data_IF_662923314342
#
_entry.id   IF_662923314342
#
_cell.length_a   1.000
_cell.length_b   1.000
_cell.length_c   1.000
_cell.angle_alpha   90.00
_cell.angle_beta   90.00
_cell.angle_gamma   90.00
#
_symmetry.space_group_name_H-M   'P 1'
#
loop_
_entity.id
_entity.type
_entity.pdbx_description
1 polymer ?
#
# COMPACT_ATOMS: atom_id res chain seq x y z
N UNK A 1 52.59 -25.69 14.20
CA UNK A 1 51.26 -25.69 14.66
C UNK A 1 50.77 -24.09 14.49
N UNK A 2 50.17 -23.86 13.90
CA UNK A 2 49.22 -22.40 13.30
C UNK A 2 48.87 -22.43 12.03
N UNK A 3 48.06 -23.46 11.23
CA UNK A 3 47.41 -23.01 10.27
C UNK A 3 45.82 -21.88 10.63
N UNK A 4 46.43 -20.59 10.34
CA UNK A 4 45.00 -19.20 10.50
C UNK A 4 44.27 -19.81 8.97
N UNK A 5 43.21 -20.66 9.54
CA UNK A 5 42.38 -20.53 8.89
C UNK A 5 41.26 -19.49 8.54
N UNK A 6 41.40 -19.07 7.22
CA UNK A 6 40.84 -17.67 6.92
C UNK A 6 38.84 -17.92 6.98
N UNK A 7 38.36 -17.28 7.95
CA UNK A 7 37.08 -17.18 8.20
C UNK A 7 36.25 -17.33 6.59
N UNK A 8 35.63 -17.84 6.59
CA UNK A 8 34.55 -17.68 5.48
C UNK A 8 34.03 -15.76 5.34
N UNK A 9 34.61 -15.47 4.50
CA UNK A 9 33.62 -13.75 4.16
C UNK A 9 32.23 -13.99 4.15
N UNK A 10 31.46 -13.83 5.34
CA UNK A 10 29.99 -14.08 5.21
C UNK A 10 29.53 -12.62 4.21
N UNK A 11 29.02 -13.55 3.08
CA UNK A 11 28.49 -12.68 2.35
C UNK A 11 27.56 -11.99 2.55
N UNK A 12 27.43 -10.48 2.83
CA UNK A 12 26.71 -9.70 3.02
C UNK A 12 25.67 -9.21 2.25
N UNK A 13 24.65 -10.09 2.21
CA UNK A 13 23.53 -9.76 1.07
C UNK A 13 23.21 -8.85 1.21
N UNK A 14 22.88 -7.93 -0.02
CA UNK A 14 22.59 -6.73 0.33
C UNK A 14 21.32 -6.16 0.43
N UNK A 15 21.91 -5.14 1.63
CA UNK A 15 19.99 -4.11 2.30
C UNK A 15 19.17 -5.05 1.92
N UNK A 16 18.18 -5.12 3.01
CA UNK A 16 16.90 -5.50 3.15
C UNK A 16 16.17 -4.31 2.32
N UNK A 17 16.00 -5.18 1.36
CA UNK A 17 15.07 -4.18 -0.08
C UNK A 17 13.21 -4.83 0.68
N UNK A 18 13.10 -3.53 1.03
CA UNK A 18 11.35 -3.89 1.14
C UNK A 18 11.11 -4.33 -0.35
N UNK A 19 9.87 -4.97 -0.06
CA UNK A 19 9.44 -5.55 -1.00
C UNK A 19 8.21 -5.59 -1.04
N UNK A 20 7.98 -4.72 -2.08
CA UNK A 20 6.31 -3.52 -2.14
C UNK A 20 5.52 -4.79 -3.04
N UNK A 21 4.43 -4.86 -2.94
CA UNK A 21 3.35 -5.89 -3.53
C UNK A 21 2.26 -4.61 -3.65
N UNK A 22 1.63 -5.08 -5.24
CA UNK A 22 0.70 -3.99 -5.73
C UNK A 22 -1.08 -5.35 -5.49
N UNK A 23 -1.94 -4.60 -5.06
CA UNK A 23 -3.03 -5.39 -5.03
C UNK A 23 -3.78 -4.67 -6.28
N UNK A 24 -4.15 -6.19 -7.39
CA UNK A 24 -5.73 -5.31 -8.05
C UNK A 24 -6.64 -5.79 -7.45
N UNK A 25 -7.93 -5.25 -7.98
CA UNK A 25 -9.51 -5.75 -7.41
C UNK A 25 -10.08 -5.17 -8.95
N UNK A 26 -10.92 -6.16 -9.12
CA UNK A 26 -11.37 -6.68 -10.17
C UNK A 26 -12.41 -6.89 -10.42
N UNK A 27 -13.84 -6.00 -10.92
CA UNK A 27 -15.19 -5.74 -11.06
C UNK A 27 -15.85 -6.04 -9.54
N UNK A 28 -17.15 -5.41 -9.50
CA UNK A 28 -18.34 -5.50 -8.37
C UNK A 28 -17.47 -6.12 -7.41
N UNK A 29 -17.57 -7.37 -7.33
CA UNK A 29 -17.22 -8.16 -6.08
C UNK A 29 -15.87 -7.76 -5.45
N UNK A 30 -14.79 -7.69 -6.55
CA UNK A 30 -13.22 -7.77 -6.10
C UNK A 30 -13.27 -6.33 -5.25
N UNK A 31 -14.08 -5.16 -5.81
CA UNK A 31 -13.48 -3.88 -5.30
C UNK A 31 -14.27 -4.20 -4.28
N UNK A 32 -15.56 -4.21 -3.81
CA UNK A 32 -16.54 -3.89 -2.44
C UNK A 32 -15.25 -4.68 -1.32
N UNK A 33 -14.72 -5.99 -1.71
CA UNK A 33 -13.79 -6.75 -0.72
C UNK A 33 -12.78 -6.08 -0.46
N UNK A 34 -12.05 -5.14 -1.60
CA UNK A 34 -10.73 -4.68 -1.74
C UNK A 34 -11.19 -3.33 -0.60
N UNK A 35 -12.29 -2.84 -0.90
CA UNK A 35 -12.56 -1.48 0.05
C UNK A 35 -12.57 -1.45 1.67
N UNK A 36 -13.45 -2.80 1.83
CA UNK A 36 -13.08 -3.37 3.02
C UNK A 36 -11.96 -3.66 3.83
N UNK A 37 -11.53 -4.59 3.01
CA UNK A 37 -10.21 -5.18 3.23
C UNK A 37 -9.13 -3.90 3.24
N UNK A 38 -9.04 -2.78 2.67
CA UNK A 38 -8.37 -1.14 3.07
C UNK A 38 -8.77 -0.92 3.78
N UNK A 39 -10.33 -0.67 4.12
CA UNK A 39 -10.42 0.35 5.34
C UNK A 39 -9.94 -0.90 6.95
N UNK A 40 -10.13 -1.98 6.84
CA UNK A 40 -9.44 -2.55 7.83
C UNK A 40 -7.64 -2.89 8.02
N UNK A 41 -7.06 -2.74 6.79
CA UNK A 41 -5.76 -2.19 6.91
C UNK A 41 -5.13 -1.00 7.36
N UNK A 42 -6.03 -0.13 7.38
CA UNK A 42 -6.25 1.81 7.97
C UNK A 42 -6.43 1.20 9.16
N UNK A 43 -7.44 0.58 9.89
CA UNK A 43 -7.29 0.81 11.22
C UNK A 43 -6.34 0.17 11.92
N UNK A 44 -6.09 -1.06 11.17
CA UNK A 44 -4.80 -2.16 12.03
C UNK A 44 -3.71 -1.54 12.33
N UNK A 45 -3.36 -0.16 11.10
CA UNK A 45 -2.03 0.46 11.32
C UNK A 45 -2.30 1.72 11.69
N UNK A 46 -3.63 2.39 12.09
CA UNK A 46 -3.71 3.97 12.83
C UNK A 46 -3.17 4.29 11.38
N UNK A 47 -3.63 3.99 10.08
CA UNK A 47 -3.66 5.31 9.29
C UNK A 47 -5.12 5.89 9.14
N UNK A 48 -5.79 7.20 8.97
CA UNK A 48 -6.40 7.80 9.25
C UNK A 48 -7.10 7.74 7.45
N UNK A 49 -8.81 8.15 7.39
CA UNK A 49 -9.02 8.01 6.07
C UNK A 49 -8.65 8.89 4.81
N UNK A 50 -7.72 9.99 5.64
CA UNK A 50 -7.23 10.60 4.42
C UNK A 50 -5.73 10.18 3.90
N UNK A 51 -5.17 9.19 5.11
CA UNK A 51 -3.85 8.47 5.08
C UNK A 51 -3.18 9.28 6.06
N UNK A 52 -3.03 9.96 6.49
CA UNK A 52 -2.15 10.51 7.51
C UNK A 52 -2.25 9.30 8.45
N UNK A 53 -0.91 9.17 9.16
CA UNK A 53 -0.63 8.62 10.21
C UNK A 53 0.07 9.43 11.50
N UNK A 54 -0.82 9.35 12.66
CA UNK A 54 -0.11 11.04 13.59
C UNK A 54 1.05 9.80 14.42
N UNK A 55 0.72 8.68 14.84
CA UNK A 55 1.80 8.01 15.24
C UNK A 55 2.46 7.99 14.66
N UNK A 56 2.89 7.78 13.29
CA UNK A 56 4.08 7.67 12.82
C UNK A 56 4.92 8.74 12.96
N UNK A 57 6.08 8.85 13.67
CA UNK A 57 7.22 9.64 13.99
C UNK A 57 8.95 9.68 12.80
N UNK A 58 8.38 8.47 11.83
CA UNK A 58 9.49 8.26 10.73
C UNK A 58 8.95 8.85 9.36
N UNK A 59 8.30 10.30 9.01
CA UNK A 59 8.99 10.49 7.55
C UNK A 59 9.52 10.20 6.86
N UNK A 60 9.68 9.33 5.92
CA UNK A 60 10.51 9.20 4.94
C UNK A 60 11.55 8.13 5.41
N UNK A 61 10.97 7.13 6.51
CA UNK A 61 12.69 6.67 7.35
C UNK A 61 12.41 5.83 8.05
N UNK A 62 10.78 4.72 7.84
CA UNK A 62 10.53 3.67 8.61
C UNK A 62 10.53 2.11 7.84
N UNK A 63 11.08 1.12 8.29
CA UNK A 63 11.58 0.02 7.78
C UNK A 63 10.33 -0.69 8.04
N UNK A 64 9.21 -0.37 8.01
CA UNK A 64 7.71 -0.89 9.11
C UNK A 64 6.94 -1.52 7.72
N UNK A 65 6.63 -3.06 8.07
CA UNK A 65 6.36 -3.85 7.54
C UNK A 65 4.88 -3.82 6.40
N UNK A 66 3.91 -2.38 6.57
CA UNK A 66 3.18 -2.20 6.13
C UNK A 66 3.62 -1.35 5.07
N UNK A 67 5.16 -0.56 4.68
CA UNK A 67 5.43 -0.18 3.78
C UNK A 67 5.67 -0.95 2.46
N UNK A 68 5.24 -2.37 2.68
CA UNK A 68 5.04 -3.28 1.55
C UNK A 68 3.93 -3.01 0.81
N UNK A 69 2.58 -2.85 1.38
CA UNK A 69 1.18 -2.18 0.82
C UNK A 69 1.14 -0.94 0.67
N UNK A 70 1.76 0.36 1.69
CA UNK A 70 1.50 1.64 0.89
C UNK A 70 3.14 2.32 0.49
N UNK A 71 2.58 3.56 -0.13
CA UNK A 71 3.58 4.27 -0.67
C UNK A 71 3.13 5.68 0.37
N UNK A 72 4.32 6.17 0.77
CA UNK A 72 4.75 7.38 1.53
C UNK A 72 5.02 8.39 0.24
N UNK A 73 4.00 9.63 0.77
CA UNK A 73 4.24 10.90 0.34
C UNK A 73 4.74 12.05 1.08
N UNK A 74 6.00 12.49 0.22
CA UNK A 74 6.52 13.83 1.05
C UNK A 74 5.77 14.56 2.24
N UNK A 75 4.40 14.56 2.10
CA UNK A 75 3.48 15.51 3.05
C UNK A 75 3.15 14.22 4.21
N UNK A 76 3.78 12.97 4.29
CA UNK A 76 3.43 11.85 5.18
C UNK A 76 2.11 11.19 4.75
N UNK A 77 1.48 11.47 3.43
CA UNK A 77 0.61 10.48 3.10
C UNK A 77 0.29 9.15 2.94
N UNK A 78 0.32 8.07 3.47
CA UNK A 78 0.25 7.09 3.03
C UNK A 78 -1.44 6.74 2.11
N UNK A 79 -0.32 6.16 0.64
CA UNK A 79 -1.61 5.89 -0.01
C UNK A 79 -0.88 4.22 -0.69
N UNK A 80 -2.25 3.22 -0.27
CA UNK A 80 -2.36 2.02 -1.12
C UNK A 80 -1.89 1.89 -2.41
N UNK A 81 -0.56 0.80 -2.32
CA UNK A 81 -0.32 0.18 -3.84
C UNK A 81 -1.36 -0.67 -4.29
N UNK A 82 -2.92 0.12 -4.51
CA UNK A 82 -3.62 -0.88 -5.22
C UNK A 82 -4.03 -0.15 -6.15
N UNK A 83 -4.79 -1.12 -7.67
CA UNK A 83 -5.54 -0.70 -8.79
C UNK A 83 -7.03 -1.11 -8.49
N UNK A 84 -8.15 -0.59 -8.32
CA UNK A 84 -9.43 -0.86 -8.78
C UNK A 84 -9.92 -0.60 -9.62
N UNK A 85 -10.66 -1.88 -10.40
CA UNK A 85 -10.91 -1.95 -11.79
C UNK A 85 -12.48 -2.51 -12.22
N UNK A 86 -13.17 -1.68 -12.39
CA UNK A 86 -14.23 -2.30 -13.39
C UNK A 86 -15.03 -1.68 -14.79
N UNK A 87 -15.81 -2.40 -15.39
CA UNK A 87 -15.97 -2.00 -16.74
C UNK A 87 -17.46 -1.24 -16.68
N UNK A 88 -17.83 -0.92 -15.15
CA UNK A 88 -19.18 0.02 -15.37
C UNK A 88 -18.41 0.93 -13.83
N UNK A 89 -18.78 2.26 -14.17
CA UNK A 89 -18.52 3.12 -12.93
C UNK A 89 -19.15 3.54 -11.55
N UNK A 90 -20.17 2.40 -10.96
CA UNK A 90 -21.39 2.47 -10.14
C UNK A 90 -20.24 1.89 -8.24
N UNK A 91 -19.59 0.78 -8.73
CA UNK A 91 -18.44 0.85 -7.84
C UNK A 91 -17.55 1.37 -7.52
N UNK A 92 -17.23 1.71 -8.41
CA UNK A 92 -15.77 2.68 -8.31
C UNK A 92 -15.79 3.93 -7.86
N UNK A 93 -17.30 4.61 -7.97
CA UNK A 93 -17.87 6.02 -7.66
C UNK A 93 -18.29 6.07 -6.40
N UNK A 94 -18.79 5.04 -5.72
CA UNK A 94 -18.93 4.43 -4.25
C UNK A 94 -17.31 4.61 -3.65
N UNK A 95 -16.09 4.55 -4.04
CA UNK A 95 -15.11 4.42 -3.40
C UNK A 95 -14.83 5.88 -3.42
N UNK A 96 -15.17 6.53 -4.76
CA UNK A 96 -14.76 7.53 -4.79
C UNK A 96 -15.03 8.87 -4.17
N UNK A 97 -16.22 8.27 -3.57
CA UNK A 97 -17.44 9.66 -2.35
C UNK A 97 -17.48 8.66 -1.53
N UNK A 98 -17.12 7.45 -0.92
CA UNK A 98 -16.82 7.41 0.51
C UNK A 98 -16.17 7.81 1.55
N UNK A 99 -15.92 7.17 2.46
CA UNK A 99 -15.09 7.73 3.75
C UNK A 99 -13.57 7.99 3.17
N UNK A 100 -12.87 6.52 2.92
CA UNK A 100 -11.68 6.91 2.46
C UNK A 100 -11.19 7.20 1.09
N UNK A 101 -12.62 8.08 0.60
CA UNK A 101 -12.41 8.93 -1.41
C UNK A 101 -11.29 9.64 -1.27
N UNK A 102 -10.36 10.28 0.20
CA UNK A 102 -9.44 10.96 0.16
C UNK A 102 -8.04 9.97 0.17
N UNK A 103 -8.13 8.60 0.48
CA UNK A 103 -6.89 7.71 0.92
C UNK A 103 -6.20 7.20 -0.58
N UNK A 104 -7.02 6.90 -1.66
CA UNK A 104 -6.15 6.46 -3.05
C UNK A 104 -5.89 7.61 -3.83
N UNK A 105 -4.78 6.86 -4.88
CA UNK A 105 -4.81 8.22 -6.16
C UNK A 105 -5.90 7.70 -6.73
N UNK A 106 -6.48 8.66 -7.68
CA UNK A 106 -7.38 8.63 -8.63
C UNK A 106 -7.25 8.06 -9.71
N UNK A 107 -6.23 7.94 -10.31
CA UNK A 107 -5.59 7.45 -11.29
C UNK A 107 -5.43 5.82 -10.84
N UNK A 108 -5.73 5.23 -9.49
CA UNK A 108 -5.72 4.16 -9.06
C UNK A 108 -7.30 3.49 -9.07
N UNK A 109 -8.27 4.30 -9.44
CA UNK A 109 -9.50 3.78 -9.83
C UNK A 109 -10.06 4.46 -11.11
N UNK A 110 -10.33 2.95 -11.44
CA UNK A 110 -10.42 2.71 -13.49
C UNK A 110 -11.69 2.49 -13.34
N UNK A 111 -12.33 3.42 -14.53
CA UNK A 111 -14.04 2.70 -14.85
C UNK A 111 -14.47 2.77 -16.05
N UNK A 112 -14.83 2.00 -16.84
CA UNK A 112 -15.45 1.91 -18.22
C UNK A 112 -16.58 3.43 -18.11
N UNK A 113 -16.88 3.51 -19.53
CA UNK A 113 -18.46 4.00 -20.20
C UNK A 113 -18.50 2.96 -21.09
N UNK A 114 -20.13 2.80 -20.93
CA UNK A 114 -20.85 2.22 -21.58
C UNK A 114 -21.15 3.89 -22.05
N UNK A 115 -20.97 3.83 -23.41
CA UNK A 115 -21.67 4.65 -24.14
C UNK A 115 -23.65 4.42 -24.61
#
# INVERSE_FOLDING_TARGET
PSSRASSPQQRQLPNNRMRECITLHLGQAGIQTGNACWELFCLEHGIQPDGQMPSDKTIGGGDDAFNTFFSETGSGKHVPRTVFIDLEPTVIDEVRTGTYRQLYHPEQLISGKED
#
